data_IF_978474965935
#
_entry.id   IF_978474965935
#
_cell.length_a   1.000
_cell.length_b   1.000
_cell.length_c   1.000
_cell.angle_alpha   90.00
_cell.angle_beta   90.00
_cell.angle_gamma   90.00
#
_symmetry.space_group_name_H-M   'P 1'
#
loop_
_entity.id
_entity.type
_entity.pdbx_description
1 polymer ?
#
# COMPACT_ATOMS: atom_id res chain seq x y z
N UNK A 1 12.20 -2.42 -4.66
CA UNK A 1 12.63 -0.92 -4.80
C UNK A 1 12.39 -0.05 -5.85
N UNK A 2 12.30 -0.99 -7.38
CA UNK A 2 12.18 -0.18 -8.93
C UNK A 2 10.70 0.51 -8.66
N UNK A 3 10.14 -0.28 -8.38
CA UNK A 3 8.46 0.48 -8.32
C UNK A 3 7.87 1.08 -7.21
N UNK A 4 8.62 1.42 -6.60
CA UNK A 4 8.90 2.56 -5.21
C UNK A 4 8.85 3.89 -6.11
N UNK A 5 10.27 3.49 -6.60
CA UNK A 5 11.29 4.86 -6.95
C UNK A 5 10.12 5.12 -7.99
N UNK A 6 9.92 4.35 -9.29
CA UNK A 6 8.45 5.40 -10.31
C UNK A 6 7.47 5.58 -9.50
N UNK A 7 6.93 5.21 -8.32
CA UNK A 7 5.72 5.45 -7.64
C UNK A 7 6.29 7.27 -7.18
N UNK A 8 7.04 7.45 -6.27
CA UNK A 8 7.96 8.43 -5.89
C UNK A 8 8.29 9.85 -7.26
N UNK A 9 8.92 9.27 -8.35
CA UNK A 9 9.22 9.92 -9.46
C UNK A 9 7.23 10.07 -10.17
N UNK A 10 6.60 9.51 -10.06
CA UNK A 10 5.06 10.02 -10.58
C UNK A 10 4.52 11.10 -9.59
N UNK A 11 4.88 11.06 -8.56
CA UNK A 11 3.90 11.69 -7.40
C UNK A 11 4.46 13.06 -7.32
N UNK A 12 6.02 12.80 -7.40
CA UNK A 12 6.73 14.32 -7.60
C UNK A 12 5.91 15.36 -9.40
N UNK A 13 6.30 14.35 -10.12
CA UNK A 13 5.91 14.90 -11.50
C UNK A 13 4.33 15.42 -11.31
N UNK A 14 3.25 14.71 -10.98
CA UNK A 14 1.98 15.21 -10.59
C UNK A 14 2.11 16.98 -9.67
N UNK A 15 2.77 16.78 -8.74
CA UNK A 15 2.33 17.62 -7.45
C UNK A 15 2.98 18.70 -8.77
N UNK A 16 4.22 18.48 -9.19
CA UNK A 16 4.64 19.76 -10.07
C UNK A 16 3.99 20.55 -11.44
N UNK A 17 2.92 19.50 -11.86
CA UNK A 17 1.55 19.71 -12.48
C UNK A 17 0.58 20.39 -12.07
N UNK A 18 0.79 20.59 -10.54
CA UNK A 18 -0.58 21.24 -9.45
C UNK A 18 -1.84 20.11 -9.36
N UNK A 19 -1.34 19.49 -9.70
CA UNK A 19 -2.32 18.02 -8.74
C UNK A 19 -2.23 18.23 -7.33
N UNK A 20 -3.46 18.08 -6.99
CA UNK A 20 -3.48 18.79 -5.59
C UNK A 20 -4.33 17.65 -4.66
N UNK A 21 -5.21 16.99 -5.83
CA UNK A 21 -5.47 15.33 -4.82
C UNK A 21 -4.87 14.46 -5.91
N UNK A 22 -4.48 13.16 -5.01
CA UNK A 22 -3.56 11.84 -5.66
C UNK A 22 -3.99 11.01 -4.43
N UNK A 23 -4.89 10.11 -5.34
CA UNK A 23 -4.94 8.50 -4.43
C UNK A 23 -4.17 7.75 -5.12
N UNK A 24 -3.45 6.81 -4.22
CA UNK A 24 -2.86 5.49 -4.79
C UNK A 24 -3.41 3.95 -4.92
N UNK A 25 -3.62 3.83 -5.40
CA UNK A 25 -3.97 2.17 -5.86
C UNK A 25 -3.16 1.00 -5.44
N UNK A 26 -2.39 0.53 -4.24
CA UNK A 26 -1.92 -0.64 -4.38
C UNK A 26 -2.54 -2.26 -4.61
N UNK A 27 -2.31 -2.56 -5.39
CA UNK A 27 -2.86 -4.10 -5.60
C UNK A 27 -1.99 -5.47 -4.55
N UNK A 28 -0.69 -5.15 -4.55
CA UNK A 28 -0.20 -5.75 -3.19
C UNK A 28 1.01 -5.06 -2.95
N UNK A 29 0.56 -5.07 -1.71
CA UNK A 29 1.76 -4.02 -0.69
C UNK A 29 3.09 -5.09 -0.81
N UNK A 30 4.11 -3.79 -1.10
CA UNK A 30 5.79 -4.33 -1.15
C UNK A 30 5.93 -4.98 0.58
N UNK A 31 6.47 -5.89 0.21
CA UNK A 31 7.15 -6.42 1.31
C UNK A 31 6.33 -6.90 2.76
N UNK A 32 4.62 -7.07 2.07
CA UNK A 32 3.72 -7.12 2.83
C UNK A 32 3.96 -8.52 4.66
N UNK A 33 4.83 -9.33 3.77
CA UNK A 33 4.68 -10.60 4.35
C UNK A 33 5.44 -10.63 5.88
N UNK A 34 6.55 -9.19 5.86
CA UNK A 34 7.38 -9.28 6.68
C UNK A 34 6.71 -8.15 7.96
N UNK A 35 6.16 -8.60 8.48
CA UNK A 35 4.97 -7.77 9.60
C UNK A 35 5.34 -7.89 10.62
N UNK A 36 6.45 -8.28 11.17
CA UNK A 36 7.21 -8.26 12.14
C UNK A 36 8.45 -8.72 12.80
N UNK A 37 9.01 -8.24 13.64
CA UNK A 37 10.66 -8.78 13.87
C UNK A 37 10.92 -9.73 14.27
N UNK A 38 10.75 -10.79 13.65
CA UNK A 38 11.24 -12.26 14.19
C UNK A 38 12.55 -12.70 15.26
N UNK A 39 13.41 -11.52 14.65
CA UNK A 39 14.56 -11.86 15.13
C UNK A 39 15.17 -10.35 15.11
N UNK A 40 16.72 -10.22 16.44
CA UNK A 40 16.75 -8.79 16.68
C UNK A 40 17.85 -8.43 15.73
N UNK A 41 16.99 -6.91 15.59
CA UNK A 41 18.03 -6.43 14.32
C UNK A 41 17.84 -6.64 13.12
N UNK A 42 16.71 -7.81 12.79
CA UNK A 42 16.29 -7.60 11.27
C UNK A 42 15.28 -6.24 10.92
N UNK A 43 15.03 -6.06 10.00
CA UNK A 43 14.01 -4.66 9.43
C UNK A 43 12.87 -5.34 9.33
N UNK A 44 11.84 -4.37 10.01
CA UNK A 44 10.37 -4.11 10.04
C UNK A 44 10.16 -3.59 8.13
N UNK A 45 10.57 -4.83 7.50
CA UNK A 45 10.40 -3.98 5.84
C UNK A 45 8.91 -3.27 5.58
N UNK A 46 7.85 -4.12 5.87
CA UNK A 46 6.62 -3.41 5.88
C UNK A 46 6.38 -1.72 6.44
N UNK A 47 6.90 -1.50 7.18
CA UNK A 47 6.77 -0.31 7.60
C UNK A 47 8.15 0.68 7.01
N UNK A 48 9.24 0.09 6.49
CA UNK A 48 10.04 0.85 5.97
C UNK A 48 9.61 1.62 4.47
N UNK A 49 8.65 0.26 3.68
CA UNK A 49 7.78 0.89 2.40
C UNK A 49 6.90 2.18 3.27
N UNK A 50 5.87 1.57 3.93
CA UNK A 50 4.72 2.36 4.61
C UNK A 50 5.25 3.71 4.84
N UNK A 51 6.22 3.97 5.89
CA UNK A 51 7.07 5.34 6.14
C UNK A 51 7.29 6.09 4.66
N UNK A 52 8.24 5.28 3.66
CA UNK A 52 7.63 6.72 2.49
C UNK A 52 6.92 7.05 1.62
N UNK A 53 5.88 5.28 1.63
CA UNK A 53 4.49 6.02 1.05
C UNK A 53 4.00 7.42 2.03
N UNK A 54 4.15 7.28 3.14
CA UNK A 54 3.38 8.10 3.75
C UNK A 54 4.01 9.52 3.77
N UNK A 55 5.52 9.39 3.49
CA UNK A 55 5.99 11.27 3.02
C UNK A 55 5.49 11.64 1.43
N UNK A 56 4.75 10.70 1.32
CA UNK A 56 4.58 11.36 -0.21
C UNK A 56 2.52 12.19 -0.12
N UNK A 57 2.45 12.31 1.13
CA UNK A 57 1.35 13.11 1.92
C UNK A 57 -0.10 12.56 0.66
N UNK A 58 -0.37 11.46 0.67
CA UNK A 58 -1.47 10.68 0.17
C UNK A 58 -2.90 11.07 0.11
N UNK A 59 -3.66 11.08 -0.09
CA UNK A 59 -5.22 11.45 0.14
C UNK A 59 -6.09 10.39 0.45
N UNK A 60 -5.45 9.52 -0.35
CA UNK A 60 -6.50 8.35 0.15
C UNK A 60 -4.99 6.95 -0.43
N UNK A 61 -4.49 5.84 0.30
CA UNK A 61 -4.02 4.77 -0.53
C UNK A 61 -5.39 3.35 -0.08
N UNK A 62 -5.61 2.72 -1.37
CA UNK A 62 -6.35 1.34 -1.05
C UNK A 62 -5.25 0.52 -1.53
N UNK A 63 -5.06 -0.48 -0.41
CA UNK A 63 -4.84 -1.78 -0.94
C UNK A 63 -5.62 -3.13 -1.31
N UNK A 64 -5.47 -3.36 -2.04
CA UNK A 64 -6.26 -5.32 -2.13
C UNK A 64 -5.95 -6.32 -1.39
N UNK A 65 -6.92 -7.01 -0.72
CA UNK A 65 -6.56 -8.03 0.41
C UNK A 65 -5.57 -8.29 0.88
N UNK A 66 -5.11 -6.62 1.82
CA UNK A 66 -3.49 -6.80 2.48
C UNK A 66 -3.15 -8.12 3.20
N UNK A 67 -2.17 -8.89 3.22
CA UNK A 67 -1.80 -9.74 3.66
C UNK A 67 -2.09 -9.70 5.66
N UNK A 68 -2.19 -8.84 6.36
CA UNK A 68 -2.50 -8.85 7.42
C UNK A 68 -2.82 -7.12 7.73
N UNK A 69 -3.39 -6.91 9.32
CA UNK A 69 -3.96 -5.71 9.59
C UNK A 69 -2.68 -4.91 9.74
N UNK A 70 -1.32 -5.36 10.14
CA UNK A 70 0.00 -4.52 9.80
C UNK A 70 -0.14 -3.27 8.61
N UNK A 71 -0.45 -3.74 8.10
CA UNK A 71 -0.13 -2.91 6.85
C UNK A 71 -1.40 -1.79 6.69
N UNK A 72 -2.48 -2.06 6.72
CA UNK A 72 -3.38 -0.52 7.00
C UNK A 72 -3.00 0.27 7.83
N UNK A 73 -2.87 -0.52 8.93
CA UNK A 73 -2.18 0.37 10.52
C UNK A 73 -0.81 1.22 10.16
N UNK A 74 0.16 0.58 9.57
CA UNK A 74 0.96 1.57 9.11
C UNK A 74 1.14 2.76 7.81
N UNK A 75 0.42 2.40 7.16
CA UNK A 75 0.05 3.56 6.18
C UNK A 75 -1.03 4.52 6.66
N UNK A 76 -0.97 6.07 6.57
CA UNK A 76 -1.90 6.75 6.89
C UNK A 76 -3.01 6.44 5.50
N UNK A 77 -4.45 6.97 5.80
CA UNK A 77 -5.76 7.58 4.76
C UNK A 77 -5.83 6.38 4.26
N UNK A 78 -5.31 4.84 5.01
CA UNK A 78 -5.68 3.63 4.16
C UNK A 78 -7.01 2.93 4.32
N UNK A 79 -7.32 2.35 3.17
CA UNK A 79 -8.57 1.50 3.13
C UNK A 79 -7.98 0.05 2.41
N UNK A 80 -8.49 -0.73 3.09
CA UNK A 80 -8.35 -2.31 2.53
C UNK A 80 -9.88 -2.68 1.85
N UNK A 81 -9.18 -2.72 0.40
CA UNK A 81 -10.43 -3.63 -0.41
C UNK A 81 -10.16 -5.27 -0.28
N UNK A 82 -10.75 -5.81 0.75
CA UNK A 82 -11.00 -7.26 0.48
C UNK A 82 -11.88 -8.01 -0.68
N UNK A 83 -11.12 -9.21 -0.75
CA UNK A 83 -11.43 -9.76 -2.31
C UNK A 83 -12.74 -10.92 -2.10
N UNK A 84 -13.36 -10.45 -1.06
CA UNK A 84 -14.71 -11.85 -0.55
C UNK A 84 -16.20 -10.94 -1.62
N UNK A 85 -16.26 -10.22 -2.02
CA UNK A 85 -17.13 -10.21 -2.92
C UNK A 85 -17.00 -10.49 -3.89
N UNK A 86 -15.65 -10.36 -5.14
CA UNK A 86 -15.59 -11.07 -6.23
C UNK A 86 -15.36 -12.59 -6.01
N UNK A 87 -14.90 -13.38 -4.58
CA UNK A 87 -14.97 -14.55 -4.59
C UNK A 87 -16.22 -15.32 -4.16
N UNK A 88 -17.37 -14.40 -3.92
CA UNK A 88 -18.73 -14.63 -3.77
C UNK A 88 -19.42 -14.64 -4.98
N UNK A 89 -18.91 -13.65 -6.19
CA UNK A 89 -19.12 -13.51 -7.33
C UNK A 89 -18.76 -15.11 -7.90
N UNK A 90 -17.87 -15.00 -8.15
CA UNK A 90 -17.55 -15.91 -9.40
C UNK A 90 -17.77 -17.89 -8.27
N UNK A 91 -17.89 -17.58 -7.13
CA UNK A 91 -18.61 -18.85 -6.46
C UNK A 91 -20.17 -19.26 -6.73
N UNK A 92 -20.65 -18.19 -7.28
CA UNK A 92 -22.16 -18.10 -8.09
C UNK A 92 -21.99 -18.32 -8.90
N UNK A 93 -21.17 -18.34 -10.04
CA UNK A 93 -20.98 -18.59 -11.60
C UNK A 93 -20.92 -20.39 -11.79
N UNK A 94 -19.99 -21.15 -10.73
CA UNK A 94 -20.18 -22.61 -11.05
C UNK A 94 -21.01 -22.71 -10.00
#
# INVERSE_FOLDING_TARGET
FNDLGLLCLTVDALRRMDVKIISLFIPYFPAARQDRVMIKGEPLSVKVYADIINTMQLEKVFVFDAHSEVTPALVNNCEVIPNHTFIQTVIKTI
#
